data_IF_670234847371
#
_entry.id   IF_670234847371
#
_cell.length_a   1.000
_cell.length_b   1.000
_cell.length_c   1.000
_cell.angle_alpha   90.00
_cell.angle_beta   90.00
_cell.angle_gamma   90.00
#
_symmetry.space_group_name_H-M   'P 1'
#
loop_
_entity.id
_entity.type
_entity.pdbx_description
1 polymer ?
#
# COMPACT_ATOMS: atom_id res chain seq x y z
N UNK A 1 -6.35 -10.75 -21.80
CA UNK A 1 -6.81 -10.70 -20.73
C UNK A 1 -5.52 -9.60 -20.05
N UNK A 2 -5.94 -9.00 -19.33
CA UNK A 2 -4.73 -7.64 -18.24
C UNK A 2 -4.67 -8.87 -17.62
N UNK A 3 -3.82 -8.73 -17.00
CA UNK A 3 -3.36 -9.39 -15.56
C UNK A 3 -3.90 -8.72 -14.83
N UNK A 4 -4.56 -9.51 -13.52
CA UNK A 4 -4.74 -8.83 -12.59
C UNK A 4 -3.88 -8.33 -11.78
N UNK A 5 -3.42 -6.66 -11.84
CA UNK A 5 -2.63 -6.49 -11.14
C UNK A 5 -2.82 -6.39 -9.32
N UNK A 6 -2.57 -7.29 -8.86
CA UNK A 6 -2.14 -7.93 -7.98
C UNK A 6 -1.48 -6.83 -6.77
N UNK A 7 -1.46 -5.51 -5.91
CA UNK A 7 -0.62 -4.60 -5.05
C UNK A 7 -1.26 -5.10 -3.86
N UNK A 8 0.07 -4.66 -3.14
CA UNK A 8 0.13 -4.86 -1.51
C UNK A 8 0.68 -3.55 -1.51
N UNK A 9 -0.33 -3.01 -0.22
CA UNK A 9 -0.05 -2.20 0.17
C UNK A 9 0.33 -1.53 1.57
N UNK A 10 2.32 -1.54 1.85
CA UNK A 10 2.56 -1.69 3.35
C UNK A 10 2.69 -0.84 3.70
N UNK A 11 2.45 -0.88 4.90
CA UNK A 11 2.50 0.58 5.72
C UNK A 11 3.08 0.04 7.34
N UNK A 12 3.45 0.91 7.88
CA UNK A 12 3.76 0.92 9.46
C UNK A 12 2.68 1.37 10.30
N UNK A 13 1.70 2.57 9.31
CA UNK A 13 0.87 3.07 10.09
C UNK A 13 0.29 3.58 8.74
N UNK A 14 -1.18 3.38 8.90
CA UNK A 14 -1.85 3.66 7.61
C UNK A 14 -2.05 5.19 7.85
N UNK A 15 -1.60 5.77 6.63
CA UNK A 15 -2.06 7.31 5.88
C UNK A 15 -3.17 7.75 5.73
N UNK A 16 -3.66 8.97 5.90
CA UNK A 16 -5.29 9.35 5.46
C UNK A 16 -5.21 9.04 3.98
N UNK A 17 -4.18 9.20 3.41
CA UNK A 17 -4.33 8.96 2.11
C UNK A 17 -4.14 7.71 1.22
N UNK A 18 -4.10 6.50 2.46
CA UNK A 18 -4.14 5.00 2.14
C UNK A 18 -5.72 4.32 1.86
N UNK A 19 -6.65 4.88 1.95
CA UNK A 19 -7.78 4.64 1.45
C UNK A 19 -8.38 5.40 0.15
N UNK A 20 -7.63 6.52 -0.17
CA UNK A 20 -7.99 7.07 -1.35
C UNK A 20 -7.50 6.29 -2.84
N UNK A 21 -5.85 5.89 -2.26
CA UNK A 21 -5.06 5.39 -2.50
C UNK A 21 -5.69 3.74 -2.95
N UNK A 22 -6.09 2.92 -2.06
CA UNK A 22 -6.42 2.03 -2.42
C UNK A 22 -8.01 1.81 -3.25
N UNK A 23 -8.71 2.92 -2.86
CA UNK A 23 -10.05 2.35 -3.51
C UNK A 23 -9.88 3.31 -5.55
N UNK A 24 -8.91 3.72 -5.46
CA UNK A 24 -8.01 4.28 -6.69
C UNK A 24 -7.73 3.20 -7.91
N UNK A 25 -6.66 2.54 -6.92
CA UNK A 25 -6.19 0.83 -7.35
C UNK A 25 -7.57 -0.05 -7.95
N UNK A 26 -8.21 -0.28 -7.12
CA UNK A 26 -9.41 -0.71 -7.32
C UNK A 26 -10.44 -0.62 -8.38
N UNK A 27 -10.51 0.77 -8.18
CA UNK A 27 -11.32 1.12 -9.52
C UNK A 27 -10.34 1.16 -10.60
N UNK A 28 -9.14 0.87 -11.28
CA UNK A 28 -8.58 0.47 -11.83
C UNK A 28 -8.13 -0.70 -12.26
N UNK A 29 -9.14 -1.68 -11.40
CA UNK A 29 -9.04 -3.18 -11.55
C UNK A 29 -8.10 -4.04 -11.28
N UNK A 30 -7.28 -3.75 -10.29
CA UNK A 30 -6.25 -4.15 -9.35
C UNK A 30 -6.64 -4.62 -7.92
N UNK A 31 -6.33 -5.88 -7.65
CA UNK A 31 -6.65 -6.63 -6.36
C UNK A 31 -5.82 -6.04 -5.05
N UNK A 32 -6.01 -4.93 -4.28
CA UNK A 32 -5.32 -4.71 -3.28
C UNK A 32 -5.64 -5.12 -1.88
N UNK A 33 -4.63 -5.73 -1.31
CA UNK A 33 -4.54 -6.20 0.02
C UNK A 33 -3.46 -5.26 0.82
N UNK A 34 -4.00 -4.52 2.40
CA UNK A 34 -2.74 -3.60 2.88
C UNK A 34 -2.36 -4.89 3.82
N UNK A 35 -0.95 -4.31 4.24
CA UNK A 35 -0.31 -5.35 5.70
C UNK A 35 0.57 -4.64 5.93
N UNK A 36 0.22 -4.49 7.59
CA UNK A 36 1.50 -4.05 7.97
C UNK A 36 2.68 -4.42 7.85
N UNK A 37 3.76 -3.48 7.81
CA UNK A 37 5.05 -3.79 7.62
C UNK A 37 6.17 -4.92 8.94
N UNK A 38 5.06 -4.30 9.49
CA UNK A 38 5.38 -5.42 11.19
C UNK A 38 5.01 -6.76 11.68
N UNK A 39 4.58 -7.14 10.65
CA UNK A 39 3.72 -8.32 9.97
C UNK A 39 4.76 -9.13 9.03
N UNK A 40 5.69 -9.39 9.15
CA UNK A 40 6.85 -9.14 8.00
C UNK A 40 6.22 -11.43 7.69
N UNK A 41 6.00 -11.83 8.48
CA UNK A 41 5.53 -13.32 7.18
C UNK A 41 4.71 -12.65 6.49
N UNK A 42 3.45 -12.43 7.15
CA UNK A 42 2.19 -11.67 5.73
C UNK A 42 2.85 -10.84 4.43
N UNK A 43 3.70 -10.12 4.98
CA UNK A 43 4.75 -9.56 3.91
C UNK A 43 4.86 -10.53 2.91
N UNK A 44 6.18 -11.16 2.87
CA UNK A 44 6.84 -12.07 2.59
C UNK A 44 5.99 -13.18 1.89
N UNK A 45 4.65 -13.79 2.68
CA UNK A 45 3.98 -14.72 1.61
C UNK A 45 2.82 -13.83 0.95
N UNK A 46 2.74 -12.62 0.96
CA UNK A 46 2.15 -11.88 -0.12
C UNK A 46 2.79 -11.51 -1.43
N UNK A 47 4.89 -11.56 -1.02
CA UNK A 47 5.59 -11.22 -2.03
C UNK A 47 5.89 -13.09 -2.84
N UNK A 48 5.86 -13.90 -2.22
CA UNK A 48 5.81 -15.08 -2.67
C UNK A 48 4.60 -15.13 -3.42
N UNK A 49 3.89 -15.02 -3.30
CA UNK A 49 2.43 -15.01 -3.86
C UNK A 49 2.15 -14.07 -5.36
N UNK A 50 3.28 -13.27 -5.79
CA UNK A 50 3.54 -12.47 -6.64
C UNK A 50 2.41 -10.98 -6.48
N UNK A 51 2.89 -10.91 -4.99
CA UNK A 51 1.77 -9.05 -5.23
C UNK A 51 3.04 -8.34 -5.39
N UNK A 52 2.47 -7.14 -5.69
CA UNK A 52 3.27 -5.74 -6.19
C UNK A 52 3.43 -4.81 -4.66
N UNK A 53 4.88 -4.56 -3.98
CA UNK A 53 4.24 -4.09 -2.77
C UNK A 53 4.85 -2.51 -3.20
N UNK A 54 3.37 -1.94 -2.69
CA UNK A 54 3.79 -0.39 -2.64
C UNK A 54 3.80 -0.06 -1.03
N UNK A 55 4.79 0.58 -0.89
CA UNK A 55 5.17 1.18 0.45
C UNK A 55 4.19 2.34 0.48
N UNK A 56 3.77 2.84 1.99
CA UNK A 56 2.89 3.82 2.28
C UNK A 56 3.73 4.52 2.96
N UNK A 57 3.80 5.88 2.51
CA UNK A 57 5.05 6.84 3.51
C UNK A 57 4.12 7.24 4.83
N UNK A 58 4.24 7.11 5.86
CA UNK A 58 3.64 7.94 7.12
C UNK A 58 3.70 9.15 6.12
N UNK A 59 2.49 9.89 6.09
CA UNK A 59 2.79 11.31 6.11
C UNK A 59 2.87 12.16 7.51
N UNK A 60 4.28 12.81 7.02
CA UNK A 60 4.82 13.48 8.16
C UNK A 60 3.79 14.73 8.23
N UNK A 61 3.42 15.10 9.62
CA UNK A 61 2.73 16.24 10.22
C UNK A 61 3.45 16.90 9.35
N UNK A 62 3.12 17.90 8.79
CA UNK A 62 4.06 19.75 8.08
C UNK A 62 4.79 19.61 8.89
N UNK A 63 6.18 19.25 7.66
CA UNK A 63 7.57 19.50 7.94
C UNK A 63 7.52 20.99 6.88
N UNK A 64 6.38 21.95 6.34
CA UNK A 64 6.73 22.99 6.16
C UNK A 64 6.53 24.43 6.31
N UNK A 65 7.68 24.61 7.42
CA UNK A 65 6.84 25.83 7.84
C UNK A 65 8.33 26.63 6.99
N UNK A 66 8.52 27.31 5.60
CA UNK A 66 9.56 28.06 5.07
C UNK A 66 9.23 29.51 6.12
N UNK A 67 10.29 29.63 6.78
CA UNK A 67 10.50 31.25 6.83
C UNK A 67 11.96 31.76 6.81
#
# INVERSE_FOLDING_TARGET
>A
MSANKRIVLVHLAWPPAGDALAASLRAAGAEVRDVNVADSETLLDALEQGWKPVVLKPSAIGGGASN
#
